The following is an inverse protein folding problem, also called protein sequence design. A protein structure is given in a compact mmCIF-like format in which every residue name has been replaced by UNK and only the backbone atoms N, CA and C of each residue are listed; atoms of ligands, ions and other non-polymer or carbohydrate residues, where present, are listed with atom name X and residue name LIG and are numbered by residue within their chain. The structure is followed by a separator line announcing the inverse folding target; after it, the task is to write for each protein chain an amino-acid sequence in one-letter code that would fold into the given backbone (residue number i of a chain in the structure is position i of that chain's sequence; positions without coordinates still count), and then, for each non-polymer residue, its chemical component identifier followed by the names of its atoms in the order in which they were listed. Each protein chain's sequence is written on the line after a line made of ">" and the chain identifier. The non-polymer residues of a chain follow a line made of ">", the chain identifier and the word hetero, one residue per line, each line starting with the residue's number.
data_IF_679822898189
#
_entry.id   IF_679822898189
#
_cell.length_a   1.000
_cell.length_b   1.000
_cell.length_c   1.000
_cell.angle_alpha   90.00
_cell.angle_beta   90.00
_cell.angle_gamma   90.00
#
_symmetry.space_group_name_H-M   'P 1'
#
loop_
_entity.id
_entity.type
_entity.pdbx_description
1 polymer ?
#
# COMPACT_ATOMS: atom_id res chain seq x y z
N UNK A 1 5.28 -16.94 15.63
CA UNK A 1 6.13 -16.01 14.77
C UNK A 1 5.42 -15.16 13.99
N UNK A 2 6.12 -14.52 13.85
CA UNK A 2 6.18 -13.70 12.35
C UNK A 2 7.91 -13.14 11.71
N UNK A 3 7.41 -12.84 10.18
CA UNK A 3 9.04 -12.48 9.48
C UNK A 3 8.23 -11.26 8.89
N UNK A 4 8.49 -10.44 8.71
CA UNK A 4 7.97 -8.96 7.68
C UNK A 4 9.63 -8.89 7.23
N UNK A 5 9.54 -8.80 5.69
CA UNK A 5 10.52 -8.15 5.18
C UNK A 5 9.85 -7.58 3.86
N UNK A 6 10.69 -6.55 3.70
CA UNK A 6 10.55 -5.68 2.39
C UNK A 6 11.72 -5.34 2.12
N UNK A 7 11.70 -5.01 0.27
CA UNK A 7 12.63 -4.67 -0.95
C UNK A 7 12.30 -3.37 -1.78
N UNK A 8 13.04 -2.47 -1.33
CA UNK A 8 12.59 -1.56 -1.82
C UNK A 8 13.28 -0.81 -3.20
N UNK A 9 12.59 -0.73 -4.56
CA UNK A 9 13.47 -0.75 -6.00
C UNK A 9 13.00 0.44 -6.34
N UNK A 10 13.95 1.38 -6.31
CA UNK A 10 14.30 2.94 -7.43
C UNK A 10 14.38 2.32 -8.85
N UNK A 11 13.06 2.34 -9.34
CA UNK A 11 12.81 2.24 -11.12
C UNK A 11 12.93 3.56 -11.41
N UNK A 12 12.73 4.31 -11.70
CA UNK A 12 13.27 6.09 -12.27
C UNK A 12 13.83 6.85 -10.54
N UNK A 13 13.83 7.56 -11.38
CA UNK A 13 14.20 9.19 -10.65
C UNK A 13 12.71 9.46 -9.47
N UNK A 14 11.94 9.26 -10.32
CA UNK A 14 10.58 9.75 -9.54
C UNK A 14 9.70 8.27 -9.32
N UNK A 15 9.88 7.20 -9.27
CA UNK A 15 9.44 6.12 -9.35
C UNK A 15 9.96 5.05 -8.61
N UNK A 16 8.97 4.51 -7.06
CA UNK A 16 9.62 3.65 -6.75
C UNK A 16 8.87 2.29 -6.42
N UNK A 17 9.34 0.94 -6.82
CA UNK A 17 8.87 -0.01 -6.35
C UNK A 17 8.68 -0.78 -4.77
N UNK A 18 8.00 -1.04 -4.23
CA UNK A 18 8.15 -1.56 -3.06
C UNK A 18 7.30 -2.90 -2.68
N UNK A 19 8.34 -4.16 -2.49
CA UNK A 19 7.67 -5.23 -2.52
C UNK A 19 8.04 -5.69 -1.20
N UNK A 20 6.98 -6.11 -0.90
CA UNK A 20 6.64 -6.48 1.21
C UNK A 20 5.59 -7.87 1.46
N UNK A 21 6.40 -8.55 2.48
CA UNK A 21 5.61 -10.00 2.13
C UNK A 21 5.75 -10.11 4.02
N UNK A 22 4.65 -10.27 4.81
CA UNK A 22 4.42 -10.59 5.80
C UNK A 22 3.95 -11.85 6.31
N UNK A 23 4.52 -12.70 7.09
CA UNK A 23 4.20 -14.30 7.45
C UNK A 23 3.84 -14.29 8.83
N UNK A 24 2.40 -14.78 9.63
CA UNK A 24 2.74 -14.57 11.04
C UNK A 24 1.86 -16.60 11.37
N UNK A 25 2.91 -17.12 12.03
CA UNK A 25 2.48 -18.17 12.22
C UNK A 25 2.05 -18.21 14.07
N UNK A 26 0.85 -18.58 14.52
CA UNK A 26 0.23 -18.66 15.56
C UNK A 26 -0.59 -20.45 16.07
N UNK A 27 -0.01 -20.98 17.11
CA UNK A 27 -0.21 -22.13 17.26
C UNK A 27 -0.13 -23.07 16.05
N UNK A 28 0.32 -23.47 15.20
CA UNK A 28 0.56 -24.32 13.80
C UNK A 28 -0.23 -23.55 12.54
N UNK A 29 -1.29 -22.35 12.63
CA UNK A 29 -1.67 -21.78 11.64
C UNK A 29 -1.32 -20.42 11.25
N UNK A 30 -0.60 -20.59 9.93
CA UNK A 30 0.25 -19.95 9.40
C UNK A 30 -0.95 -18.62 8.47
N UNK A 31 -0.53 -17.68 8.59
CA UNK A 31 -1.28 -16.53 8.12
C UNK A 31 -0.57 -15.64 7.30
N UNK A 32 -0.11 -14.86 5.94
CA UNK A 32 0.55 -14.16 5.73
C UNK A 32 -0.08 -13.44 4.10
N UNK A 33 0.72 -12.27 3.73
CA UNK A 33 0.33 -11.51 3.05
C UNK A 33 1.85 -10.64 2.12
N UNK A 34 1.73 -10.55 0.68
CA UNK A 34 2.79 -10.23 0.00
C UNK A 34 1.70 -8.81 -0.89
N UNK A 35 2.66 -7.70 -0.72
CA UNK A 35 2.35 -6.40 -0.99
C UNK A 35 3.21 -5.80 -2.06
N UNK A 36 2.50 -5.74 -3.28
CA UNK A 36 3.60 -4.71 -4.43
C UNK A 36 3.21 -3.05 -4.31
N UNK A 37 3.56 -2.25 -4.28
CA UNK A 37 4.01 -1.21 -3.99
C UNK A 37 4.29 -0.54 -5.18
N UNK A 38 3.94 0.45 -5.87
CA UNK A 38 4.25 1.52 -6.73
C UNK A 38 4.23 3.03 -6.20
N UNK A 39 4.95 3.48 -6.06
CA UNK A 39 5.13 4.99 -5.40
C UNK A 39 5.74 5.84 -7.25
N UNK A 40 5.20 6.87 -6.71
CA UNK A 40 5.33 7.68 -8.12
C UNK A 40 5.02 9.15 -7.82
N UNK A 41 6.54 10.02 -7.30
CA UNK A 41 6.11 11.41 -7.56
C UNK A 41 5.93 12.21 -8.75
N UNK A 42 4.78 12.99 -8.97
CA UNK A 42 4.96 13.66 -9.87
C UNK A 42 5.63 15.23 -9.59
N UNK A 43 5.46 15.59 -8.74
CA UNK A 43 6.36 16.67 -8.45
C UNK A 43 6.87 17.01 -7.28
N UNK A 44 7.20 17.47 -6.90
CA UNK A 44 8.32 18.02 -5.26
C UNK A 44 7.25 18.21 -4.34
N UNK A 45 5.66 18.38 -4.67
CA UNK A 45 4.30 18.85 -4.05
C UNK A 45 3.58 18.26 -4.02
N UNK A 46 3.91 16.55 -4.93
CA UNK A 46 2.70 15.67 -4.84
C UNK A 46 3.33 14.39 -5.16
N UNK A 47 2.48 12.96 -4.89
CA UNK A 47 3.38 11.65 -5.47
C UNK A 47 1.86 11.01 -5.04
N UNK A 48 2.02 10.31 -5.89
CA UNK A 48 1.27 9.28 -5.88
C UNK A 48 1.42 7.86 -5.33
N UNK A 49 0.50 7.21 -5.10
CA UNK A 49 0.68 4.70 -4.46
C UNK A 49 0.11 4.16 -5.24
N UNK A 50 0.58 3.26 -5.84
CA UNK A 50 -0.53 2.10 -5.83
C UNK A 50 -0.39 0.79 -5.28
N UNK A 51 -1.19 0.50 -4.49
CA UNK A 51 -0.55 -0.78 -4.03
C UNK A 51 -1.35 -1.93 -4.31
N UNK A 52 -0.89 -3.48 -4.50
CA UNK A 52 -1.70 -4.47 -4.62
C UNK A 52 -1.19 -5.53 -4.00
N UNK A 53 -2.24 -5.60 -2.45
CA UNK A 53 -1.75 -6.99 -1.59
C UNK A 53 -2.63 -8.19 -2.18
N UNK A 54 -1.61 -9.67 -1.93
CA UNK A 54 -2.31 -10.73 -2.46
C UNK A 54 -1.82 -11.48 -0.63
N UNK A 55 -2.78 -12.53 -0.66
CA UNK A 55 -2.17 -13.47 0.57
C UNK A 55 -3.82 -13.95 1.46
N UNK A 56 -4.13 -13.80 2.81
CA UNK A 56 -5.18 -13.77 3.70
C UNK A 56 -6.38 -12.68 3.07
N UNK A 57 -5.65 -11.66 2.45
CA UNK A 57 -6.84 -10.66 1.85
C UNK A 57 -6.75 -10.26 0.74
N UNK A 58 -6.89 -10.24 0.01
CA UNK A 58 -6.77 -9.33 -1.74
C UNK A 58 -7.12 -8.31 -1.30
N UNK A 59 -6.76 -7.35 -1.66
CA UNK A 59 -6.02 -5.66 -1.65
C UNK A 59 -5.87 -4.85 -2.86
N UNK A 60 -6.89 -3.73 -2.89
CA UNK A 60 -6.44 -2.93 -4.13
C UNK A 60 -6.30 -1.54 -3.01
N UNK A 61 -5.18 -0.77 -3.22
CA UNK A 61 -4.82 0.73 -2.17
C UNK A 61 -4.55 2.09 -2.96
N UNK A 62 -5.40 2.60 -3.33
CA UNK A 62 -4.36 4.27 -3.83
C UNK A 62 -4.58 4.63 -3.23
N UNK A 63 -3.13 5.66 -2.91
CA UNK A 63 -2.97 7.24 -2.14
C UNK A 63 -2.31 7.96 -2.74
N UNK A 64 -2.98 8.84 -2.20
CA UNK A 64 -2.30 10.71 -3.50
C UNK A 64 -2.25 11.02 -2.43
N UNK A 65 -1.16 11.88 -2.40
CA UNK A 65 -0.62 13.25 -2.03
C UNK A 65 -0.84 14.43 -2.66
N UNK A 66 -1.28 15.54 -2.05
CA UNK A 66 -0.77 16.98 -3.04
C UNK A 66 -0.43 18.15 -2.18
N UNK A 67 0.47 19.04 -2.19
CA UNK A 67 0.50 20.29 -1.41
C UNK A 67 -0.61 21.38 -1.76
N UNK A 68 -1.49 21.75 -1.55
CA UNK A 68 -2.59 22.56 -2.29
C UNK A 68 -1.60 24.01 -2.60
N UNK A 69 -0.83 24.24 -1.46
CA UNK A 69 -0.68 25.69 -1.21
C UNK A 69 0.42 25.66 0.11
N UNK A 70 0.86 26.91 0.43
CA UNK A 70 1.76 27.38 1.43
C UNK A 70 1.47 26.64 2.88
N UNK A 71 -0.24 26.22 2.71
CA UNK A 71 -0.46 26.19 4.33
C UNK A 71 -1.80 24.81 4.56
N UNK A 72 -1.69 23.82 3.16
CA UNK A 72 -2.34 23.15 3.29
C UNK A 72 -2.06 22.16 2.26
N UNK A 73 -2.25 20.75 2.67
CA UNK A 73 -1.80 19.93 1.97
C UNK A 73 -2.85 19.02 1.95
N UNK A 74 -3.56 17.98 1.22
CA UNK A 74 -4.59 17.07 0.77
C UNK A 74 -3.83 15.56 0.51
N UNK A 75 -4.67 14.81 1.65
CA UNK A 75 -4.11 13.28 1.74
C UNK A 75 -5.59 12.75 0.91
N UNK A 76 -5.74 11.89 0.13
CA UNK A 76 -6.19 11.08 -0.13
C UNK A 76 -6.35 9.61 -0.51
N UNK A 77 -6.70 9.12 0.20
CA UNK A 77 -6.64 7.40 0.20
C UNK A 77 -7.99 6.03 -0.03
N UNK A 78 -7.63 5.46 -0.85
CA UNK A 78 -9.07 4.80 -0.71
C UNK A 78 -8.48 3.10 -1.09
N UNK A 79 -8.81 2.09 0.03
CA UNK A 79 -8.36 0.62 0.16
C UNK A 79 -9.40 -0.11 0.16
N UNK A 80 -9.87 -0.89 -1.00
CA UNK A 80 -10.55 -1.85 -1.57
C UNK A 80 -9.96 -3.32 -0.95
N UNK A 81 -10.74 -4.05 0.24
CA UNK A 81 -10.44 -5.16 0.77
C UNK A 81 -11.27 -6.09 -0.33
N UNK A 82 -11.38 -7.29 -0.46
CA UNK A 82 -11.76 -8.64 -1.27
C UNK A 82 -11.72 -9.65 -0.01
N UNK A 83 -13.03 -9.55 0.81
CA UNK A 83 -12.70 -11.01 2.10
C UNK A 83 -13.60 -11.56 0.99
N UNK A 84 -13.58 -13.53 1.51
CA UNK A 84 -14.51 -14.61 0.93
C UNK A 84 -15.77 -14.18 1.15
N UNK A 85 -16.13 -13.12 2.00
CA UNK A 85 -17.41 -13.08 2.56
C UNK A 85 -18.08 -11.79 2.74
N UNK A 86 -17.25 -10.30 2.00
CA UNK A 86 -17.65 -8.88 1.68
C UNK A 86 -16.74 -8.48 1.06
N UNK A 87 -17.16 -7.30 0.20
CA UNK A 87 -16.60 -5.82 0.12
C UNK A 87 -15.92 -4.92 0.91
N UNK A 88 -14.98 -4.69 1.31
CA UNK A 88 -15.33 -3.46 2.71
C UNK A 88 -14.19 -2.46 1.52
N UNK A 89 -15.04 -1.58 1.76
CA UNK A 89 -14.22 0.05 0.98
C UNK A 89 -14.07 1.28 2.36
N UNK A 90 -12.94 1.30 1.98
CA UNK A 90 -12.34 2.51 2.94
C UNK A 90 -11.79 3.74 2.37
N UNK A 91 -12.24 4.76 2.88
CA UNK A 91 -11.56 6.10 2.29
C UNK A 91 -11.23 6.90 3.45
N UNK A 92 -9.76 7.11 3.44
CA UNK A 92 -8.91 7.85 4.21
C UNK A 92 -8.69 9.27 3.89
N UNK A 93 -9.12 10.33 4.81
CA UNK A 93 -8.79 11.44 4.08
C UNK A 93 -7.91 12.53 4.73
#
# INVERSE_FOLDING_TARGET
>A
MSISQSIEAPLTKDTTAVLSGSLQNVNGIGTGSVNCMLRRTFSPKSFGEFELGVGDNTSIRLKGYHNLGKKMAGNLSLNLAFRQSMLSAGVQA
#
